data_IF_043806957484
#
_entry.id   IF_043806957484
#
_cell.length_a   1.000
_cell.length_b   1.000
_cell.length_c   1.000
_cell.angle_alpha   90.00
_cell.angle_beta   90.00
_cell.angle_gamma   90.00
#
_symmetry.space_group_name_H-M   'P 1'
#
loop_
_entity.id
_entity.type
_entity.pdbx_description
1 polymer ?
#
# COMPACT_ATOMS: atom_id res chain seq x y z
N UNK A 1 -38.54 24.02 -48.71
CA UNK A 1 -38.43 22.45 -49.40
C UNK A 1 -37.34 21.51 -48.22
N UNK A 2 -38.17 20.34 -47.94
CA UNK A 2 -37.26 19.46 -46.74
C UNK A 2 -36.30 18.59 -47.76
N UNK A 3 -34.80 18.57 -47.46
CA UNK A 3 -34.15 18.29 -48.33
C UNK A 3 -34.06 16.37 -47.02
N UNK A 4 -34.85 15.69 -47.90
CA UNK A 4 -34.14 14.06 -47.45
C UNK A 4 -32.91 13.88 -47.68
N UNK A 5 -32.63 13.23 -46.56
CA UNK A 5 -30.82 12.61 -46.74
C UNK A 5 -31.77 11.86 -46.77
N UNK A 6 -30.96 10.90 -47.87
CA UNK A 6 -31.39 9.53 -48.53
C UNK A 6 -30.06 8.87 -47.69
N UNK A 7 -31.22 7.93 -46.83
CA UNK A 7 -30.39 7.21 -45.73
C UNK A 7 -30.73 5.63 -46.49
N UNK A 8 -29.82 5.38 -47.23
CA UNK A 8 -29.71 3.89 -47.93
C UNK A 8 -28.54 3.84 -48.61
N UNK A 9 -27.14 4.26 -47.74
CA UNK A 9 -25.74 3.69 -48.44
C UNK A 9 -25.63 2.80 -46.96
N UNK A 10 -25.29 1.72 -47.89
CA UNK A 10 -24.72 0.49 -46.67
C UNK A 10 -23.60 0.63 -46.20
N UNK A 11 -23.41 0.86 -45.09
CA UNK A 11 -21.45 0.64 -44.29
C UNK A 11 -20.56 0.26 -44.85
N UNK A 12 -19.89 0.44 -45.43
CA UNK A 12 -18.56 -0.09 -46.36
C UNK A 12 -17.80 -1.09 -45.69
N UNK A 13 -16.72 -2.04 -46.45
CA UNK A 13 -15.82 -2.63 -45.79
C UNK A 13 -14.94 -2.01 -44.59
N UNK A 14 -14.71 -0.93 -45.47
CA UNK A 14 -13.37 -0.13 -45.30
C UNK A 14 -13.86 1.17 -43.67
N UNK A 15 -15.42 1.47 -43.35
CA UNK A 15 -16.01 1.89 -42.57
C UNK A 15 -15.88 0.90 -41.50
N UNK A 16 -16.50 -0.30 -41.75
CA UNK A 16 -16.25 -1.68 -40.65
C UNK A 16 -15.56 -1.79 -39.95
N UNK A 17 -14.31 -1.50 -40.60
CA UNK A 17 -12.54 -1.85 -40.40
C UNK A 17 -12.31 -0.67 -39.39
N UNK A 18 -12.54 0.56 -40.10
CA UNK A 18 -11.84 1.69 -39.05
C UNK A 18 -12.88 1.81 -37.68
N UNK A 19 -14.46 1.59 -38.02
CA UNK A 19 -15.18 1.37 -36.12
C UNK A 19 -14.50 0.47 -35.84
N UNK A 20 -13.89 -0.82 -36.25
CA UNK A 20 -14.07 -1.66 -35.09
C UNK A 20 -12.58 -1.49 -34.57
N UNK A 21 -11.29 -0.78 -35.50
CA UNK A 21 -10.51 -0.15 -35.39
C UNK A 21 -9.70 1.12 -34.38
N UNK A 22 -11.22 1.63 -34.49
CA UNK A 22 -11.33 3.11 -33.23
C UNK A 22 -11.90 2.66 -31.84
N UNK A 23 -13.13 1.44 -32.06
CA UNK A 23 -13.89 0.69 -31.37
C UNK A 23 -11.96 -0.05 -30.26
N UNK A 24 -11.88 -0.79 -31.14
CA UNK A 24 -10.83 -1.36 -29.92
C UNK A 24 -9.17 -0.46 -29.16
N UNK A 25 -8.85 0.45 -29.93
CA UNK A 25 -8.19 1.19 -29.66
C UNK A 25 -8.77 2.12 -27.95
N UNK A 26 -10.38 2.06 -28.43
CA UNK A 26 -11.18 2.96 -26.98
C UNK A 26 -11.01 1.76 -25.87
N UNK A 27 -11.21 0.48 -26.57
CA UNK A 27 -11.37 0.10 -25.28
C UNK A 27 -9.68 -0.63 -24.56
N UNK A 28 -8.70 -0.46 -25.66
CA UNK A 28 -7.50 -0.70 -24.84
C UNK A 28 -6.94 0.15 -24.00
N UNK A 29 -7.01 1.64 -24.37
CA UNK A 29 -7.10 2.17 -23.86
C UNK A 29 -8.26 2.61 -22.53
N UNK A 30 -8.98 2.00 -22.40
CA UNK A 30 -9.86 2.08 -21.12
C UNK A 30 -9.67 0.83 -19.96
N UNK A 31 -8.64 0.03 -20.40
CA UNK A 31 -8.22 -1.06 -20.10
C UNK A 31 -7.23 -1.00 -19.42
N UNK A 32 -5.94 -0.33 -20.00
CA UNK A 32 -4.88 0.02 -19.69
C UNK A 32 -4.99 1.00 -18.93
N UNK A 33 -5.44 1.82 -18.68
CA UNK A 33 -6.03 3.26 -17.33
C UNK A 33 -6.74 2.17 -16.31
N UNK A 34 -7.24 0.86 -16.41
CA UNK A 34 -8.27 -0.13 -15.54
C UNK A 34 -6.89 -0.44 -14.59
N UNK A 35 -5.92 -0.90 -15.51
CA UNK A 35 -4.71 -1.61 -14.98
C UNK A 35 -3.54 -1.08 -14.19
N UNK A 36 -3.25 0.22 -14.42
CA UNK A 36 -2.76 1.51 -13.96
C UNK A 36 -2.97 1.51 -12.52
N UNK A 37 -4.45 1.63 -12.43
CA UNK A 37 -5.12 1.46 -10.78
C UNK A 37 -4.75 0.71 -10.09
N UNK A 38 -4.69 -0.36 -10.77
CA UNK A 38 -4.96 -1.91 -10.01
C UNK A 38 -3.20 -2.08 -9.43
N UNK A 39 -2.31 -1.42 -10.12
CA UNK A 39 -0.61 -1.66 -9.84
C UNK A 39 -0.29 -0.78 -8.57
N UNK A 40 -1.02 0.30 -9.13
CA UNK A 40 -0.59 0.85 -7.97
C UNK A 40 -1.64 1.06 -6.65
N UNK A 41 -2.83 0.28 -6.53
CA UNK A 41 -3.13 -0.56 -5.83
C UNK A 41 -2.59 -1.46 -4.67
N UNK A 42 -2.13 -2.08 -5.43
CA UNK A 42 -1.33 -3.78 -5.25
C UNK A 42 -0.49 -3.83 -4.03
N UNK A 43 0.37 -2.92 -3.49
CA UNK A 43 0.99 -2.40 -2.27
C UNK A 43 0.49 -1.70 -1.14
N UNK A 44 -0.62 -1.04 -1.20
CA UNK A 44 -1.46 0.17 -0.70
C UNK A 44 -2.04 -1.22 0.78
N UNK A 45 -2.46 -2.07 0.64
CA UNK A 45 -3.18 -3.06 1.34
C UNK A 45 -1.96 -3.58 2.65
N UNK A 46 -0.81 -3.89 1.94
CA UNK A 46 0.45 -4.33 2.54
C UNK A 46 1.16 -3.14 3.62
N UNK A 47 1.03 -1.49 3.19
CA UNK A 47 1.86 -0.67 3.58
C UNK A 47 0.48 -0.54 4.97
N UNK A 48 -0.65 -0.39 4.51
CA UNK A 48 -1.52 -0.60 6.04
C UNK A 48 -1.30 -1.37 7.11
N UNK A 49 -1.49 -2.67 6.74
CA UNK A 49 -1.38 -3.52 7.82
C UNK A 49 0.45 -3.31 8.27
N UNK A 50 1.75 -3.42 7.46
CA UNK A 50 2.75 -2.89 7.93
C UNK A 50 2.56 -1.63 8.78
N UNK A 51 1.98 -0.80 8.76
CA UNK A 51 1.12 0.48 10.16
C UNK A 51 0.81 -0.16 11.41
N UNK A 52 -0.45 -0.92 10.99
CA UNK A 52 -0.71 -1.72 12.05
C UNK A 52 0.12 -2.55 13.14
N UNK A 53 1.39 -3.15 12.15
CA UNK A 53 2.25 -3.89 12.74
C UNK A 53 3.05 -2.85 13.74
N UNK A 54 3.67 -1.80 13.06
CA UNK A 54 4.93 -0.94 13.96
C UNK A 54 3.76 0.21 14.67
N UNK A 55 2.66 0.20 14.79
CA UNK A 55 2.13 0.49 16.32
C UNK A 55 1.44 -0.03 17.53
N UNK A 56 1.31 -1.49 16.71
CA UNK A 56 1.08 -2.84 17.83
C UNK A 56 2.18 -3.01 18.46
N UNK A 57 3.68 -2.84 17.63
CA UNK A 57 4.75 -2.12 18.53
C UNK A 57 5.30 -1.78 19.18
N UNK A 58 4.95 -0.73 18.96
CA UNK A 58 4.59 0.47 19.87
C UNK A 58 4.10 0.30 21.01
N UNK A 59 2.92 -0.21 20.91
CA UNK A 59 2.39 -0.60 22.39
C UNK A 59 3.11 -1.41 23.20
N UNK A 60 3.21 -2.54 22.35
CA UNK A 60 4.09 -3.87 23.02
C UNK A 60 5.62 -3.13 23.61
N UNK A 61 6.14 -1.91 23.41
CA UNK A 61 7.37 -1.42 23.96
C UNK A 61 6.57 -0.55 25.09
N UNK A 62 5.77 0.21 25.08
CA UNK A 62 5.06 1.27 25.76
C UNK A 62 5.02 -0.10 27.24
N UNK A 63 4.20 -1.17 26.89
CA UNK A 63 3.56 -1.93 28.15
C UNK A 63 4.67 -2.97 28.39
N UNK A 64 5.72 -3.28 27.90
CA UNK A 64 6.52 -4.41 27.98
C UNK A 64 8.22 -3.62 28.31
N UNK A 65 8.27 -2.69 27.71
CA UNK A 65 9.51 -1.90 27.46
C UNK A 65 10.24 -2.44 28.51
N UNK A 66 10.73 -2.29 29.77
CA UNK A 66 11.43 -2.68 30.91
C UNK A 66 11.25 -3.71 31.53
N UNK A 67 10.42 -4.82 31.30
CA UNK A 67 9.89 -5.75 32.27
C UNK A 67 10.08 -7.09 31.28
N UNK A 68 9.27 -6.97 30.03
CA UNK A 68 9.08 -8.14 29.18
C UNK A 68 10.46 -8.86 28.91
N UNK A 69 10.13 -9.85 28.39
CA UNK A 69 11.20 -10.73 27.40
C UNK A 69 11.66 -10.03 26.21
N UNK A 70 12.38 -10.20 25.17
CA UNK A 70 12.61 -10.00 23.87
C UNK A 70 11.61 -10.43 23.08
N UNK A 71 11.26 -9.26 22.62
CA UNK A 71 9.98 -9.33 21.67
C UNK A 71 10.01 -10.03 19.94
N UNK A 72 9.57 -10.88 19.55
CA UNK A 72 9.84 -11.37 18.42
C UNK A 72 10.53 -10.58 16.86
N UNK A 73 11.34 -10.49 16.49
CA UNK A 73 11.78 -10.02 15.14
C UNK A 73 11.07 -10.03 13.95
N UNK A 74 9.72 -11.14 13.99
CA UNK A 74 9.07 -11.27 13.20
C UNK A 74 7.26 -11.34 13.49
N UNK A 75 6.44 -11.04 12.79
CA UNK A 75 5.40 -11.13 13.49
C UNK A 75 4.46 -11.16 11.49
N UNK A 76 3.25 -12.23 12.15
CA UNK A 76 2.07 -12.19 10.69
C UNK A 76 1.28 -11.79 11.23
N UNK A 77 0.88 -10.94 9.85
CA UNK A 77 -0.30 -10.00 10.46
C UNK A 77 -1.21 -9.94 8.98
N UNK A 78 -2.36 -10.12 8.91
CA UNK A 78 -3.58 -10.69 7.49
C UNK A 78 -3.24 -11.22 6.99
N UNK A 79 -2.41 -12.62 7.16
CA UNK A 79 -1.89 -13.91 6.28
C UNK A 79 -0.71 -13.06 5.60
N UNK A 80 0.59 -12.23 6.28
CA UNK A 80 1.45 -11.56 5.75
C UNK A 80 2.47 -11.79 7.26
N UNK A 81 3.54 -12.52 6.70
CA UNK A 81 4.56 -11.84 7.52
C UNK A 81 5.32 -10.64 7.48
N UNK A 82 5.88 -10.56 8.45
CA UNK A 82 6.45 -9.03 8.43
C UNK A 82 7.84 -9.48 8.99
N UNK A 83 9.06 -8.58 8.69
CA UNK A 83 10.16 -8.62 9.39
C UNK A 83 10.27 -7.41 10.37
N UNK A 84 10.26 -7.41 11.66
CA UNK A 84 10.47 -5.96 12.29
C UNK A 84 11.56 -6.06 13.32
N UNK A 85 12.39 -4.98 12.81
CA UNK A 85 13.11 -3.88 13.77
C UNK A 85 13.04 -2.93 14.17
N UNK A 86 13.91 -2.55 15.21
CA UNK A 86 13.41 -1.68 16.51
C UNK A 86 15.15 -1.12 16.87
N UNK A 87 15.23 0.01 16.19
CA UNK A 87 16.65 1.20 16.54
C UNK A 87 15.96 2.42 17.82
N UNK A 88 16.89 2.13 18.84
CA UNK A 88 16.96 2.52 20.13
C UNK A 88 18.11 4.06 20.23
N UNK A 89 17.25 5.06 20.73
CA UNK A 89 18.35 5.98 20.78
C UNK A 89 17.89 7.39 22.12
N UNK A 90 18.80 7.33 22.51
CA UNK A 90 18.96 8.13 23.73
C UNK A 90 18.32 9.55 23.54
N UNK A 91 17.39 10.54 24.54
CA UNK A 91 17.08 11.58 23.97
C UNK A 91 17.57 12.60 25.31
N UNK A 92 17.83 14.22 25.09
CA UNK A 92 18.00 14.44 26.46
C UNK A 92 16.53 14.37 27.32
N UNK A 93 16.70 14.08 28.61
CA UNK A 93 15.49 14.17 29.87
C UNK A 93 15.33 13.18 29.68
N UNK A 94 16.43 11.59 29.77
CA UNK A 94 16.14 10.28 30.10
C UNK A 94 15.03 9.71 29.47
N UNK A 95 14.55 9.98 28.46
CA UNK A 95 13.25 9.55 27.41
C UNK A 95 14.03 8.40 26.45
N UNK A 96 13.63 7.56 25.69
CA UNK A 96 14.23 6.82 24.66
C UNK A 96 13.21 6.63 23.32
N UNK A 97 13.60 7.30 22.29
CA UNK A 97 13.60 7.15 21.26
C UNK A 97 13.61 5.69 20.32
N UNK A 98 12.79 5.33 19.66
CA UNK A 98 12.41 4.14 19.32
C UNK A 98 12.09 4.23 17.88
N UNK A 99 12.78 3.58 17.28
CA UNK A 99 12.50 3.90 15.58
C UNK A 99 12.36 2.65 14.92
N UNK A 100 11.00 2.30 14.80
CA UNK A 100 9.85 0.95 14.65
C UNK A 100 9.90 0.35 13.22
N UNK A 101 10.62 -0.41 12.24
CA UNK A 101 10.41 -0.52 10.94
C UNK A 101 9.64 -2.08 10.87
N UNK A 102 8.51 -1.92 10.30
CA UNK A 102 8.37 -3.64 9.68
C UNK A 102 8.29 -3.52 8.05
N UNK A 103 8.63 -4.51 7.70
CA UNK A 103 8.59 -4.79 6.08
C UNK A 103 8.33 -6.36 5.78
N UNK A 104 7.86 -5.77 4.88
CA UNK A 104 7.31 -7.54 3.73
C UNK A 104 8.02 -8.22 2.93
N UNK A 105 8.13 -9.23 3.01
CA UNK A 105 8.72 -10.26 2.24
C UNK A 105 8.60 -9.71 0.27
N UNK A 106 7.85 -8.87 0.50
CA UNK A 106 7.37 -8.27 -0.90
C UNK A 106 8.19 -7.01 -1.18
N UNK A 107 8.47 -6.48 0.06
CA UNK A 107 8.97 -5.17 -0.03
C UNK A 107 8.72 -3.83 0.89
N UNK A 108 7.51 -3.69 0.65
CA UNK A 108 6.47 -2.89 1.20
C UNK A 108 6.41 -2.69 2.53
N UNK A 109 6.60 -2.06 3.45
CA UNK A 109 6.97 -1.95 4.66
C UNK A 109 5.99 -0.14 5.60
N UNK A 110 6.54 -0.46 6.80
CA UNK A 110 5.96 1.49 7.47
C UNK A 110 7.04 1.53 8.61
N UNK A 111 7.23 2.60 9.20
CA UNK A 111 8.58 3.04 9.90
C UNK A 111 7.47 4.29 10.85
N UNK A 112 7.88 3.72 12.10
CA UNK A 112 6.89 5.07 13.07
C UNK A 112 8.26 5.24 13.90
N UNK A 113 8.21 6.24 14.74
CA UNK A 113 8.82 6.74 15.69
C UNK A 113 8.54 7.21 16.54
N UNK A 114 8.55 6.68 17.68
CA UNK A 114 7.64 6.59 19.14
C UNK A 114 8.63 7.26 20.07
N UNK A 115 8.97 7.92 21.67
CA UNK A 115 9.43 8.13 22.56
C UNK A 115 8.98 7.51 23.72
N UNK A 116 9.18 6.29 24.53
CA UNK A 116 9.51 5.54 25.07
C UNK A 116 9.95 6.10 26.98
N UNK A 117 9.30 6.01 27.88
CA UNK A 117 9.79 6.24 29.23
C UNK A 117 11.24 5.58 29.61
N UNK A 118 12.13 6.19 30.47
CA UNK A 118 13.17 5.62 30.55
C UNK A 118 13.14 4.18 31.25
N UNK A 119 13.89 3.09 31.15
CA UNK A 119 13.82 1.76 31.24
C UNK A 119 13.50 1.33 32.77
N UNK A 120 12.64 0.98 33.38
CA UNK A 120 12.58 0.78 34.70
C UNK A 120 11.61 1.89 35.32
N UNK A 121 11.02 2.69 34.58
CA UNK A 121 9.82 4.05 35.51
C UNK A 121 8.61 3.36 35.31
N UNK A 122 7.78 3.41 35.97
CA UNK A 122 6.34 2.72 36.01
C UNK A 122 5.58 4.71 36.78
#
# INVERSE_FOLDING_TARGET
MRRRLDDDRGLTLLELVIAVAVLSIGTLAALRATDQSRLALSGAQTRLLAQVVVQNRAEELQLYGGTGGPLPGTVEMGGRRFAVTVAYQATAAGLRQASIRARADTGEGALLVAVLPPPGVR
#
